data_IF_086103806834
#
_entry.id   IF_086103806834
#
_cell.length_a   1.000
_cell.length_b   1.000
_cell.length_c   1.000
_cell.angle_alpha   90.00
_cell.angle_beta   90.00
_cell.angle_gamma   90.00
#
_symmetry.space_group_name_H-M   'P 1'
#
loop_
_entity.id
_entity.type
_entity.pdbx_description
1 polymer ?
#
# COMPACT_ATOMS: atom_id res chain seq x y z
N UNK A 1 -13.34 21.31 3.58
CA UNK A 1 -13.68 20.66 2.35
C UNK A 1 -14.33 19.38 3.11
N UNK A 2 -15.15 18.38 2.45
CA UNK A 2 -15.52 17.26 2.35
C UNK A 2 -14.80 16.21 1.85
N UNK A 3 -14.27 15.08 2.28
CA UNK A 3 -13.05 13.94 1.88
C UNK A 3 -13.50 13.73 0.80
N UNK A 4 -14.77 13.03 0.69
CA UNK A 4 -15.68 12.76 -0.66
C UNK A 4 -15.26 13.46 -1.55
N UNK A 5 -15.38 14.84 -1.94
CA UNK A 5 -14.83 15.98 -2.76
C UNK A 5 -13.60 15.53 -3.07
N UNK A 6 -12.83 15.77 -2.27
CA UNK A 6 -11.10 16.50 -2.05
C UNK A 6 -10.42 15.08 -4.04
N UNK A 7 -9.96 15.74 -4.57
CA UNK A 7 -9.21 15.04 -5.56
C UNK A 7 -8.12 13.77 -4.64
N UNK A 8 -8.19 12.21 -4.97
CA UNK A 8 -7.49 12.02 -4.07
C UNK A 8 -6.49 10.83 -4.70
N UNK A 9 -5.36 10.33 -4.50
CA UNK A 9 -4.98 8.92 -4.74
C UNK A 9 -4.73 8.02 -3.45
N UNK A 10 -5.74 6.95 -4.22
CA UNK A 10 -5.48 5.53 -3.75
C UNK A 10 -4.23 4.99 -3.14
N UNK A 11 -3.44 5.53 -2.48
CA UNK A 11 -1.97 4.51 -2.87
C UNK A 11 -1.80 3.03 -2.12
N UNK A 12 -2.73 2.59 -1.74
CA UNK A 12 -3.03 1.37 -1.48
C UNK A 12 -3.86 0.36 -1.73
N UNK A 13 -4.47 -0.52 -2.91
CA UNK A 13 -5.57 -0.86 -3.50
C UNK A 13 -4.87 -2.36 -3.99
N UNK A 14 -5.71 -3.21 -3.77
CA UNK A 14 -5.58 -4.52 -4.56
C UNK A 14 -6.15 -4.98 -5.55
N UNK A 15 -5.86 -4.93 -7.18
CA UNK A 15 -6.67 -5.15 -7.97
C UNK A 15 -5.90 -7.01 -8.29
N UNK A 16 -7.03 -7.81 -8.62
CA UNK A 16 -6.63 -9.18 -8.41
C UNK A 16 -7.06 -9.82 -9.98
N UNK A 17 -6.61 -10.92 -10.43
CA UNK A 17 -6.78 -11.64 -11.61
C UNK A 17 -8.48 -12.15 -11.88
N UNK A 18 -9.01 -11.90 -12.92
CA UNK A 18 -10.50 -12.86 -13.35
C UNK A 18 -10.36 -13.87 -12.71
N UNK A 19 -9.42 -15.07 -12.85
CA UNK A 19 -9.38 -16.79 -12.45
C UNK A 19 -9.42 -16.74 -10.64
N UNK A 20 -9.02 -15.58 -9.85
CA UNK A 20 -8.90 -15.12 -8.99
C UNK A 20 -10.00 -15.14 -8.35
N UNK A 21 -11.07 -13.86 -9.21
CA UNK A 21 -11.99 -13.83 -8.64
C UNK A 21 -13.21 -14.68 -8.74
N UNK A 22 -13.00 -15.48 -9.88
CA UNK A 22 -13.68 -16.82 -10.62
C UNK A 22 -14.09 -17.96 -9.02
N UNK A 23 -12.56 -17.90 -8.13
CA UNK A 23 -12.48 -18.85 -7.45
C UNK A 23 -13.31 -18.31 -6.06
N UNK A 24 -13.84 -17.18 -5.70
CA UNK A 24 -14.57 -16.74 -4.42
C UNK A 24 -15.70 -15.99 -5.36
N UNK A 25 -16.31 -16.64 -6.57
CA UNK A 25 -17.83 -16.21 -7.23
C UNK A 25 -19.23 -16.32 -6.45
N UNK A 26 -19.12 -17.61 -5.66
CA UNK A 26 -19.98 -18.22 -4.93
C UNK A 26 -19.79 -17.90 -3.71
N UNK A 27 -18.95 -17.51 -2.87
CA UNK A 27 -18.83 -16.78 -1.51
C UNK A 27 -19.11 -15.63 -1.66
N UNK A 28 -19.96 -15.35 -0.84
CA UNK A 28 -20.97 -14.10 -1.15
C UNK A 28 -20.79 -13.14 0.37
N UNK A 29 -19.57 -13.43 0.79
CA UNK A 29 -18.36 -13.05 2.28
C UNK A 29 -17.36 -12.55 1.59
N UNK A 30 -17.20 -13.25 0.02
CA UNK A 30 -15.67 -12.53 -0.54
C UNK A 30 -15.76 -11.69 -0.70
N UNK A 31 -14.59 -10.13 -0.25
CA UNK A 31 -14.51 -8.94 -0.98
C UNK A 31 -14.05 -8.73 -2.37
N UNK A 32 -13.13 -10.19 -2.70
CA UNK A 32 -12.49 -10.29 -3.74
C UNK A 32 -13.15 -10.13 -5.17
N UNK A 33 -14.51 -10.13 -5.15
CA UNK A 33 -15.51 -10.07 -6.19
C UNK A 33 -15.51 -8.79 -6.40
N UNK A 34 -15.19 -7.79 -5.51
CA UNK A 34 -15.26 -6.38 -6.32
C UNK A 34 -13.82 -5.72 -6.68
N UNK A 35 -13.05 -6.64 -6.56
CA UNK A 35 -11.50 -6.41 -7.05
C UNK A 35 -11.05 -6.37 -8.89
N UNK A 36 -12.48 -5.43 -9.22
CA UNK A 36 -12.75 -5.17 -10.58
C UNK A 36 -12.56 -4.06 -11.38
N UNK A 37 -12.20 -3.92 -12.61
CA UNK A 37 -12.26 -2.36 -13.26
C UNK A 37 -13.15 -1.86 -12.70
N UNK A 38 -14.35 -2.69 -13.29
CA UNK A 38 -15.30 -1.48 -13.45
C UNK A 38 -15.86 -0.77 -12.19
N UNK A 39 -15.48 -1.64 -11.15
CA UNK A 39 -15.72 -0.86 -9.34
C UNK A 39 -14.85 0.38 -9.45
N UNK A 40 -13.36 -0.25 -9.91
CA UNK A 40 -12.51 0.92 -9.36
C UNK A 40 -13.25 1.74 -10.15
N UNK A 41 -13.31 1.95 -11.70
CA UNK A 41 -14.18 3.17 -12.15
C UNK A 41 -15.43 3.56 -11.60
N UNK A 42 -16.05 2.94 -10.95
CA UNK A 42 -17.68 3.09 -10.45
C UNK A 42 -17.00 4.27 -9.13
N UNK A 43 -15.85 3.41 -8.45
CA UNK A 43 -15.43 4.21 -7.08
C UNK A 43 -15.07 5.28 -7.30
N UNK A 44 -13.90 5.73 -8.20
CA UNK A 44 -13.26 6.86 -8.91
C UNK A 44 -14.15 7.86 -9.29
N UNK A 45 -15.41 7.64 -9.62
CA UNK A 45 -16.15 8.64 -10.12
C UNK A 45 -16.77 8.83 -8.75
N UNK A 46 -17.06 8.38 -7.98
CA UNK A 46 -18.09 8.50 -6.79
C UNK A 46 -17.46 9.26 -6.03
N UNK A 47 -15.96 8.76 -5.26
CA UNK A 47 -15.10 9.46 -4.39
C UNK A 47 -13.96 10.32 -4.36
N UNK A 48 -13.93 10.66 -6.24
CA UNK A 48 -12.97 11.43 -6.79
C UNK A 48 -11.96 11.53 -6.64
N UNK A 49 -11.69 9.89 -6.65
CA UNK A 49 -10.39 8.67 -6.86
C UNK A 49 -9.81 9.33 -8.20
N UNK A 50 -8.50 9.96 -8.42
CA UNK A 50 -7.97 10.38 -9.69
C UNK A 50 -7.14 8.93 -9.94
N UNK A 51 -6.24 8.32 -9.19
CA UNK A 51 -5.10 7.03 -9.70
C UNK A 51 -6.08 6.25 -8.42
N UNK A 52 -5.45 4.65 -8.48
CA UNK A 52 -5.17 4.12 -8.11
C UNK A 52 -3.74 3.48 -8.18
N UNK A 53 -2.82 3.11 -6.55
CA UNK A 53 -1.51 2.46 -7.20
C UNK A 53 -1.81 0.99 -6.61
N UNK A 54 -1.37 -0.06 -7.78
CA UNK A 54 -1.87 -1.64 -7.39
C UNK A 54 -0.61 -1.62 -6.63
N UNK A 55 -0.85 -2.77 -5.49
CA UNK A 55 -0.08 -2.88 -4.59
C UNK A 55 -0.23 -4.78 -4.57
N UNK A 56 0.85 -5.61 -5.18
CA UNK A 56 0.89 -6.94 -4.81
C UNK A 56 1.30 -7.16 -3.88
N UNK A 57 0.44 -9.00 -3.23
CA UNK A 57 0.53 -9.24 -2.37
C UNK A 57 2.13 -9.98 -1.65
N UNK A 58 2.67 -10.24 -2.70
CA UNK A 58 4.16 -10.92 -2.86
C UNK A 58 3.93 -12.42 -2.20
N UNK A 59 2.23 -12.51 -2.59
CA UNK A 59 1.96 -14.62 -2.80
C UNK A 59 1.84 -14.87 -3.54
N UNK A 60 2.48 -16.33 -4.10
CA UNK A 60 2.02 -17.25 -5.59
C UNK A 60 0.53 -17.78 -5.40
N UNK A 61 -0.61 -17.33 -4.40
CA UNK A 61 -1.93 -17.44 -4.48
C UNK A 61 -2.63 -16.82 -5.05
N UNK A 62 -2.55 -15.44 -4.92
CA UNK A 62 -3.00 -14.27 -5.43
C UNK A 62 -2.48 -13.87 -7.28
N UNK A 63 -1.39 -14.57 -7.04
CA UNK A 63 -0.84 -14.04 -7.84
C UNK A 63 0.01 -15.40 -8.60
N UNK A 64 0.29 -15.60 -9.68
CA UNK A 64 1.43 -16.31 -10.05
C UNK A 64 2.79 -15.95 -10.18
N UNK A 65 3.41 -16.08 -10.96
CA UNK A 65 5.04 -16.04 -10.92
C UNK A 65 5.20 -14.28 -10.73
N UNK A 66 6.35 -14.34 -10.50
CA UNK A 66 6.64 -12.57 -10.39
C UNK A 66 6.37 -12.09 -11.76
N UNK A 67 7.25 -12.53 -12.52
CA UNK A 67 7.34 -11.90 -13.43
C UNK A 67 5.64 -11.93 -14.80
N UNK A 68 4.87 -12.81 -14.07
CA UNK A 68 3.89 -13.00 -14.87
C UNK A 68 2.97 -11.80 -14.08
N UNK A 69 3.12 -11.90 -13.02
CA UNK A 69 2.56 -11.06 -12.53
C UNK A 69 2.85 -9.27 -12.53
N UNK A 70 4.31 -8.90 -12.57
CA UNK A 70 4.48 -7.61 -13.11
C UNK A 70 4.14 -7.53 -14.62
N UNK A 71 3.96 -8.32 -15.27
CA UNK A 71 4.04 -8.03 -16.22
C UNK A 71 2.23 -7.87 -16.84
N UNK A 72 1.42 -8.30 -16.05
CA UNK A 72 0.18 -8.52 -15.81
C UNK A 72 -0.51 -7.26 -15.06
N UNK A 73 -0.04 -6.51 -14.25
CA UNK A 73 -0.16 -5.15 -13.44
C UNK A 73 0.55 -4.49 -14.73
N UNK A 74 1.96 -4.49 -15.04
CA UNK A 74 2.04 -3.76 -16.40
C UNK A 74 0.62 -3.44 -17.43
N UNK A 75 0.10 -4.26 -17.65
CA UNK A 75 -0.68 -4.44 -18.97
C UNK A 75 -2.53 -3.63 -18.34
N UNK A 76 -2.53 -3.69 -16.88
CA UNK A 76 -3.62 -3.05 -16.21
C UNK A 76 -3.17 -1.42 -16.02
N UNK A 77 -1.90 -1.37 -16.06
CA UNK A 77 -1.98 0.19 -15.59
C UNK A 77 -1.90 0.87 -17.57
N UNK A 78 -1.46 -0.25 -18.23
CA UNK A 78 -1.60 0.89 -19.25
C UNK A 78 -2.90 0.61 -20.11
N UNK A 79 -3.95 -0.37 -20.01
CA UNK A 79 -5.31 -0.64 -20.36
C UNK A 79 -6.11 0.73 -19.28
N UNK A 80 -5.40 1.49 -18.06
CA UNK A 80 -6.70 1.73 -17.37
C UNK A 80 -6.48 3.09 -18.02
N UNK A 81 -6.17 3.67 -19.25
CA UNK A 81 -6.07 5.40 -19.57
C UNK A 81 -5.63 6.21 -18.32
N UNK A 82 -4.94 6.16 -17.76
CA UNK A 82 -3.65 6.65 -16.20
C UNK A 82 -4.61 6.53 -15.12
N UNK A 83 -5.83 5.51 -15.03
CA UNK A 83 -6.41 5.31 -13.85
C UNK A 83 -5.68 4.78 -12.92
N UNK A 84 -4.56 3.92 -13.12
CA UNK A 84 -3.93 3.16 -12.57
C UNK A 84 -2.76 3.13 -12.64
N UNK A 85 -1.60 3.61 -11.48
CA UNK A 85 -0.30 2.96 -11.59
C UNK A 85 -0.10 1.77 -10.76
N UNK A 86 1.01 0.82 -10.52
CA UNK A 86 1.41 -0.14 -9.86
C UNK A 86 2.79 -0.14 -9.68
N UNK A 87 2.79 -1.03 -8.04
CA UNK A 87 4.26 -1.58 -7.63
C UNK A 87 4.63 -2.74 -7.91
N UNK A 88 6.03 -2.63 -8.55
CA UNK A 88 6.40 -4.32 -8.81
C UNK A 88 6.32 -5.52 -7.57
N UNK A 89 6.12 -7.00 -8.04
CA UNK A 89 6.38 -7.94 -6.98
C UNK A 89 7.50 -8.71 -6.90
N UNK A 90 7.66 -9.01 -6.07
CA UNK A 90 8.89 -10.26 -5.98
C UNK A 90 8.14 -11.12 -4.93
N UNK A 91 8.97 -12.37 -5.55
CA UNK A 91 8.29 -14.21 -5.15
C UNK A 91 8.94 -14.52 -3.69
N UNK A 92 7.93 -14.76 -3.43
CA UNK A 92 8.26 -15.50 -1.80
C UNK A 92 9.04 -16.32 -1.47
N UNK A 93 10.30 -16.52 -2.41
CA UNK A 93 11.39 -17.48 -2.70
C UNK A 93 12.90 -17.02 -1.87
N UNK A 94 13.27 -17.17 -1.19
CA UNK A 94 14.31 -16.57 -0.71
C UNK A 94 16.02 -16.58 -1.48
N UNK A 95 16.17 -18.09 -2.23
CA UNK A 95 16.78 -18.04 -3.70
C UNK A 95 16.73 -17.09 -4.36
N UNK A 96 15.35 -17.02 -4.69
CA UNK A 96 14.84 -15.77 -5.77
C UNK A 96 15.21 -14.50 -5.72
N UNK A 97 15.23 -14.53 -4.37
CA UNK A 97 14.96 -12.80 -3.99
C UNK A 97 16.21 -11.82 -4.20
N UNK A 98 17.45 -13.33 -3.27
CA UNK A 98 18.87 -13.02 -3.54
C UNK A 98 19.53 -12.77 -4.81
N UNK A 99 19.35 -13.57 -5.90
CA UNK A 99 20.12 -13.78 -6.90
C UNK A 99 19.11 -13.39 -8.13
N UNK A 100 17.90 -13.15 -8.39
CA UNK A 100 16.58 -13.12 -9.58
C UNK A 100 15.79 -11.71 -9.61
N UNK A 101 15.39 -11.56 -8.05
CA UNK A 101 14.57 -10.48 -7.70
C UNK A 101 14.92 -9.26 -8.15
N UNK A 102 16.65 -9.19 -8.20
CA UNK A 102 17.03 -7.27 -8.51
C UNK A 102 16.81 -7.48 -10.11
N UNK A 103 16.68 -8.45 -10.93
CA UNK A 103 17.12 -7.85 -12.17
C UNK A 103 15.81 -7.84 -12.65
N UNK A 104 14.75 -8.90 -12.14
CA UNK A 104 13.35 -8.66 -12.23
C UNK A 104 12.65 -7.66 -12.13
N UNK A 105 12.96 -6.80 -10.76
CA UNK A 105 12.76 -5.40 -10.22
C UNK A 105 13.07 -4.39 -11.73
N UNK A 106 14.36 -4.44 -11.94
CA UNK A 106 14.95 -3.89 -13.09
C UNK A 106 14.05 -3.69 -14.40
N UNK A 107 13.95 -4.73 -14.96
CA UNK A 107 12.65 -5.53 -15.99
C UNK A 107 11.44 -4.65 -15.50
N UNK A 108 10.80 -4.65 -14.91
CA UNK A 108 9.80 -3.95 -13.91
C UNK A 108 9.77 -2.57 -14.03
N UNK A 109 10.79 -2.08 -13.68
CA UNK A 109 10.41 -0.33 -13.85
C UNK A 109 10.83 -0.08 -15.01
N UNK A 110 11.58 -0.04 -15.18
CA UNK A 110 12.31 0.05 -16.45
C UNK A 110 11.50 -0.17 -18.45
N UNK A 111 11.18 -1.48 -18.31
CA UNK A 111 10.51 -1.69 -19.00
C UNK A 111 8.95 -2.11 -19.40
N UNK A 112 8.34 -2.15 -18.10
CA UNK A 112 7.34 -2.52 -18.07
C UNK A 112 6.47 -1.08 -17.47
N UNK A 113 7.75 -0.17 -16.60
CA UNK A 113 7.05 0.97 -16.49
C UNK A 113 6.82 1.42 -15.01
N UNK A 114 6.16 0.41 -14.26
CA UNK A 114 5.77 0.17 -12.73
C UNK A 114 6.78 1.13 -11.98
N UNK A 115 5.77 1.88 -11.10
CA UNK A 115 6.36 3.23 -9.99
C UNK A 115 7.40 2.98 -9.11
N UNK A 116 7.42 1.46 -8.36
CA UNK A 116 7.75 1.37 -7.12
C UNK A 116 7.92 -0.25 -6.63
N UNK A 117 8.72 -0.21 -5.07
CA UNK A 117 8.57 -2.17 -4.78
C UNK A 117 7.64 -2.00 -3.99
N UNK A 118 6.60 -3.28 -4.02
CA UNK A 118 5.87 -3.69 -2.91
C UNK A 118 6.62 -4.78 -2.29
N UNK A 119 7.12 -4.83 -1.12
CA UNK A 119 7.29 -5.86 -0.08
C UNK A 119 6.41 -6.09 1.17
N UNK A 120 5.87 -7.38 1.03
CA UNK A 120 4.82 -8.30 1.85
C UNK A 120 5.73 -9.68 2.86
N UNK A 121 6.39 -8.81 3.93
CA UNK A 121 7.88 -9.61 4.86
C UNK A 121 6.97 -11.38 4.92
N UNK A 122 6.13 -10.99 5.56
CA UNK A 122 5.20 -12.12 6.19
C UNK A 122 4.53 -13.01 4.55
N UNK A 123 4.10 -12.56 3.80
CA UNK A 123 4.12 -13.45 3.04
C UNK A 123 4.99 -14.04 1.96
N UNK A 124 6.58 -13.18 2.42
CA UNK A 124 7.40 -14.16 2.10
C UNK A 124 8.41 -14.79 2.64
N UNK A 125 8.30 -14.92 4.18
CA UNK A 125 8.54 -15.48 5.24
C UNK A 125 9.83 -14.83 5.43
N UNK A 126 9.96 -13.87 5.62
CA UNK A 126 11.51 -13.22 5.32
C UNK A 126 11.23 -12.13 6.21
N UNK A 127 12.03 -11.99 7.44
CA UNK A 127 11.91 -10.67 7.99
C UNK A 127 12.67 -9.49 7.12
N UNK A 128 11.87 -8.25 7.31
CA UNK A 128 12.09 -7.07 6.71
C UNK A 128 13.50 -6.68 6.22
N UNK A 129 14.38 -7.12 7.79
CA UNK A 129 15.69 -6.74 8.06
C UNK A 129 16.64 -7.76 7.47
N UNK A 130 15.94 -8.99 7.03
CA UNK A 130 17.30 -10.05 6.49
C UNK A 130 18.21 -9.45 5.65
N UNK A 131 19.64 -9.96 5.14
CA UNK A 131 20.36 -10.17 4.77
C UNK A 131 19.84 -10.02 3.48
N UNK A 132 19.35 -11.22 2.88
CA UNK A 132 18.31 -11.17 1.51
C UNK A 132 17.73 -10.48 0.88
N UNK A 133 17.20 -9.48 1.92
CA UNK A 133 16.59 -8.27 0.83
C UNK A 133 17.58 -7.24 0.84
N UNK A 134 18.78 -7.07 1.20
CA UNK A 134 19.89 -6.37 0.33
C UNK A 134 19.84 -6.00 -0.89
N UNK A 135 20.14 -7.30 -1.96
CA UNK A 135 20.39 -6.92 -3.12
C UNK A 135 19.03 -6.24 -3.92
N UNK A 136 17.66 -6.70 -3.44
CA UNK A 136 16.88 -6.12 -4.35
C UNK A 136 16.53 -4.47 -3.34
N UNK A 137 17.21 -4.22 -2.37
CA UNK A 137 16.78 -2.69 -1.99
C UNK A 137 18.05 -1.75 -2.69
N UNK A 138 19.00 -2.49 -2.42
CA UNK A 138 20.16 -1.67 -3.28
C UNK A 138 19.74 -1.45 -4.77
N UNK A 139 19.05 -2.39 -5.50
CA UNK A 139 18.53 -2.19 -6.82
C UNK A 139 17.46 -1.07 -6.98
N UNK A 140 16.55 -1.04 -5.86
CA UNK A 140 15.34 -0.22 -5.75
C UNK A 140 16.14 1.33 -5.18
N UNK A 141 17.19 1.74 -4.78
CA UNK A 141 17.80 2.30 -4.50
C UNK A 141 18.82 2.89 -6.10
N UNK A 142 19.52 1.89 -6.87
CA UNK A 142 20.07 2.33 -7.63
C UNK A 142 19.07 3.19 -9.04
N UNK A 143 18.11 2.30 -8.75
CA UNK A 143 16.40 2.90 -9.76
C UNK A 143 15.73 4.22 -9.32
N UNK A 144 15.75 4.60 -7.73
CA UNK A 144 15.92 5.69 -7.02
C UNK A 144 13.79 5.30 -7.02
N UNK A 145 13.73 4.48 -6.69
CA UNK A 145 12.00 4.21 -6.82
C UNK A 145 11.77 4.16 -5.21
N UNK A 146 10.20 4.39 -4.90
CA UNK A 146 9.86 4.37 -3.05
C UNK A 146 9.99 2.45 -3.47
N UNK A 147 9.45 2.63 -1.45
CA UNK A 147 9.22 1.03 -1.44
C UNK A 147 8.48 1.27 -0.39
N UNK A 148 7.55 0.30 -0.76
CA UNK A 148 6.39 0.10 0.21
C UNK A 148 6.07 -1.03 0.95
N UNK A 149 6.16 -0.90 1.78
CA UNK A 149 6.31 -1.98 2.98
C UNK A 149 5.46 -2.44 3.62
N UNK A 150 4.76 -4.18 3.66
CA UNK A 150 3.34 -4.20 4.67
C UNK A 150 4.28 -3.92 5.64
N UNK A 151 3.30 -3.15 6.96
CA UNK A 151 3.64 -3.01 8.35
C UNK A 151 2.42 -3.27 9.55
N UNK A 152 1.69 -4.61 9.12
CA UNK A 152 0.79 -4.97 10.32
C UNK A 152 0.83 -6.00 11.20
N UNK A 153 1.98 -5.90 12.10
CA UNK A 153 2.36 -6.87 12.81
C UNK A 153 1.12 -7.12 14.02
N UNK A 154 1.36 -8.38 14.23
CA UNK A 154 -0.02 -8.82 15.60
C UNK A 154 0.75 -8.33 16.51
N UNK A 155 0.26 -8.32 17.90
CA UNK A 155 0.49 -8.14 19.35
C UNK A 155 1.48 -9.17 19.92
N UNK A 156 0.60 -10.15 19.41
CA UNK A 156 1.10 -11.62 19.87
C UNK A 156 2.23 -12.31 19.62
N UNK A 157 3.12 -11.82 19.05
CA UNK A 157 4.62 -12.36 18.65
C UNK A 157 4.52 -12.69 17.65
N UNK A 158 3.62 -13.45 16.97
CA UNK A 158 3.75 -14.24 15.68
C UNK A 158 3.54 -13.36 14.49
N UNK A 159 4.95 -13.59 13.37
CA UNK A 159 4.68 -12.50 12.50
C UNK A 159 4.88 -10.94 12.45
N UNK A 160 6.55 -10.93 13.20
CA UNK A 160 7.32 -9.62 13.54
C UNK A 160 7.79 -9.59 12.32
N UNK A 161 7.79 -9.87 11.06
CA UNK A 161 8.72 -9.58 9.86
C UNK A 161 8.74 -8.37 9.57
N UNK A 162 7.27 -8.13 9.81
CA UNK A 162 6.90 -6.45 9.19
C UNK A 162 6.85 -5.67 10.22
N UNK A 163 7.39 -5.73 11.42
CA UNK A 163 7.47 -4.99 12.21
C UNK A 163 8.23 -3.85 11.95
N UNK A 164 7.54 -1.93 12.52
CA UNK A 164 7.79 -1.10 12.09
C UNK A 164 9.70 -0.81 12.99
N UNK A 165 9.82 -1.44 13.91
CA UNK A 165 11.53 -1.53 14.04
C UNK A 165 12.65 -1.90 13.13
N UNK A 166 11.92 -2.72 12.28
CA UNK A 166 12.78 -3.35 10.88
C UNK A 166 13.30 -3.08 10.03
N UNK A 167 12.26 -2.07 9.37
CA UNK A 167 11.75 -0.92 8.29
C UNK A 167 12.97 0.11 9.50
N UNK A 168 12.76 0.74 9.96
CA UNK A 168 13.45 1.61 11.09
C UNK A 168 15.40 1.05 10.61
N UNK A 169 15.59 0.02 11.04
CA UNK A 169 17.18 -0.70 10.50
C UNK A 169 17.52 -0.47 8.85
N UNK A 170 16.55 -0.67 8.54
CA UNK A 170 16.87 -0.77 6.93
C UNK A 170 16.68 0.89 6.07
N UNK A 171 16.02 1.85 6.80
CA UNK A 171 16.09 3.39 6.53
C UNK A 171 17.36 3.66 6.92
N UNK A 172 18.06 3.06 7.77
CA UNK A 172 19.73 3.31 8.12
C UNK A 172 20.78 2.89 7.15
N UNK A 173 20.34 1.95 7.01
CA UNK A 173 21.31 1.26 5.97
C UNK A 173 20.93 1.71 4.34
N UNK A 174 19.56 2.20 3.99
CA UNK A 174 19.29 2.99 2.47
C UNK A 174 18.63 3.93 3.18
N UNK A 175 19.03 5.10 3.36
CA UNK A 175 18.82 6.41 3.67
C UNK A 175 18.23 7.12 2.33
N UNK A 176 18.86 6.46 1.23
CA UNK A 176 18.07 7.71 -0.19
C UNK A 176 16.88 6.56 -0.63
N UNK A 177 16.75 5.52 -0.22
CA UNK A 177 15.16 5.10 -0.48
C UNK A 177 14.45 5.99 0.13
N UNK A 178 13.08 5.82 -0.23
CA UNK A 178 11.58 6.78 0.06
C UNK A 178 10.93 5.36 0.77
N UNK A 179 10.91 4.91 1.71
CA UNK A 179 10.19 4.18 2.29
C UNK A 179 8.52 4.32 3.00
N UNK A 180 7.65 3.58 2.54
CA UNK A 180 6.04 4.07 3.24
C UNK A 180 5.97 2.66 3.90
N UNK A 181 5.79 2.79 5.44
CA UNK A 181 5.16 1.84 5.86
C UNK A 181 3.58 1.37 5.30
N UNK A 182 3.24 0.45 5.55
CA UNK A 182 1.66 0.62 5.57
C UNK A 182 0.79 0.07 6.41
N UNK A 183 -0.27 0.56 6.84
CA UNK A 183 -1.14 0.47 7.93
C UNK A 183 -0.77 1.01 9.32
N UNK A 184 0.08 2.43 9.27
CA UNK A 184 0.96 3.26 9.98
C UNK A 184 1.65 2.03 10.75
N UNK A 185 2.26 0.81 10.64
CA UNK A 185 2.53 0.23 11.22
C UNK A 185 1.90 -0.88 12.34
N UNK A 186 0.63 -0.78 11.55
CA UNK A 186 -0.51 -1.54 12.32
C UNK A 186 -1.13 -1.33 13.99
N UNK A 187 -1.24 -2.20 14.82
CA UNK A 187 -1.17 -2.10 16.69
C UNK A 187 0.24 -1.27 16.83
N UNK A 188 1.26 -1.68 16.25
CA UNK A 188 2.82 -1.07 16.98
C UNK A 188 2.84 0.52 16.25
N UNK A 189 1.96 1.07 15.92
CA UNK A 189 1.72 2.15 15.46
C UNK A 189 2.89 3.33 16.01
N UNK A 190 3.43 3.49 17.36
CA UNK A 190 4.22 4.00 18.11
C UNK A 190 6.01 3.46 17.81
N UNK A 191 5.61 2.51 17.31
CA UNK A 191 7.25 2.37 17.01
C UNK A 191 7.34 2.80 15.13
N UNK A 192 6.33 2.89 14.83
CA UNK A 192 6.29 3.14 13.62
C UNK A 192 6.31 5.23 13.08
N UNK A 193 5.97 5.60 14.53
CA UNK A 193 6.08 6.69 14.56
C UNK A 193 7.22 7.45 14.96
N UNK A 194 8.87 6.82 15.38
CA UNK A 194 9.64 6.90 15.58
C UNK A 194 10.75 6.94 14.53
N UNK A 195 9.83 6.59 13.26
CA UNK A 195 10.76 6.13 12.17
C UNK A 195 10.41 7.37 11.01
N UNK A 196 11.96 7.83 10.78
CA UNK A 196 11.40 9.30 9.75
C UNK A 196 11.30 8.76 8.18
N UNK A 197 9.63 8.20 7.80
CA UNK A 197 9.47 7.39 7.03
C UNK A 197 7.79 7.92 6.78
N UNK A 198 6.97 7.93 5.41
CA UNK A 198 6.07 7.60 4.86
C UNK A 198 5.10 6.96 5.72
N UNK A 199 3.63 6.64 5.84
CA UNK A 199 2.80 6.07 6.27
C UNK A 199 1.71 5.91 5.77
N UNK A 200 0.63 4.65 5.16
CA UNK A 200 -0.67 4.65 4.68
C UNK A 200 -1.51 4.62 5.96
N UNK A 201 -2.77 5.09 5.67
CA UNK A 201 -3.74 4.64 6.33
C UNK A 201 -4.49 3.89 6.13
N UNK A 202 -3.71 2.71 4.98
CA UNK A 202 -4.80 2.07 4.37
C UNK A 202 -5.18 0.38 5.53
N UNK A 203 -6.46 0.23 5.47
CA UNK A 203 -6.66 -1.02 6.49
C UNK A 203 -6.75 -0.61 7.52
N UNK A 204 -5.24 -0.11 8.41
CA UNK A 204 -5.64 0.45 10.02
C UNK A 204 -6.69 1.49 10.35
N UNK A 205 -6.96 2.54 9.79
CA UNK A 205 -7.90 3.68 9.95
C UNK A 205 -9.27 3.22 10.88
N UNK A 206 -10.28 2.04 9.78
CA UNK A 206 -11.18 2.35 10.61
C UNK A 206 -11.24 0.98 11.94
N UNK A 207 -9.99 0.37 12.17
CA UNK A 207 -9.51 -0.47 12.94
C UNK A 207 -9.07 0.53 14.33
N UNK A 208 -8.18 1.69 14.34
CA UNK A 208 -8.12 2.48 15.46
C UNK A 208 -9.66 3.17 15.72
N UNK A 209 -9.98 3.70 14.71
CA UNK A 209 -11.27 4.08 15.30
C UNK A 209 -12.14 3.56 16.02
N UNK A 210 -12.67 2.06 15.52
CA UNK A 210 -13.42 1.00 16.09
C UNK A 210 -13.08 1.18 17.86
N UNK A 211 -11.38 0.75 17.92
CA UNK A 211 -10.73 0.35 19.28
C UNK A 211 -10.51 1.56 20.14
N UNK A 212 -10.47 2.84 19.65
CA UNK A 212 -9.51 3.93 20.03
C UNK A 212 -10.78 5.15 20.47
N UNK A 213 -11.74 5.05 19.28
CA UNK A 213 -12.49 6.40 19.45
C UNK A 213 -12.28 7.64 18.23
N UNK A 214 -13.14 8.26 18.02
CA UNK A 214 -12.27 9.84 17.21
C UNK A 214 -11.24 10.23 17.56
N UNK A 215 -11.15 10.95 18.66
CA UNK A 215 -10.59 11.74 19.88
C UNK A 215 -8.88 11.10 19.65
N UNK A 216 -8.93 9.72 19.79
CA UNK A 216 -7.40 8.95 20.07
C UNK A 216 -7.03 8.84 18.44
N UNK A 217 -7.94 8.00 17.75
CA UNK A 217 -7.46 8.40 15.88
C UNK A 217 -6.86 9.43 15.81
N UNK A 218 -7.45 10.60 16.32
CA UNK A 218 -7.26 12.20 15.41
C UNK A 218 -5.96 12.21 16.12
N UNK A 219 -5.40 12.41 17.37
CA UNK A 219 -4.31 12.13 18.07
C UNK A 219 -3.08 11.47 17.14
N UNK A 220 -3.47 10.36 17.07
CA UNK A 220 -2.53 9.34 16.22
C UNK A 220 -1.95 9.51 14.89
N UNK A 221 -2.95 10.10 14.31
CA UNK A 221 -2.67 10.61 12.57
C UNK A 221 -1.69 11.74 12.83
N UNK A 222 -2.17 12.47 14.02
CA UNK A 222 -1.74 14.31 14.08
C UNK A 222 -0.57 13.92 14.35
N UNK A 223 -0.32 12.91 15.32
CA UNK A 223 1.15 12.72 15.95
C UNK A 223 2.30 12.03 14.67
N UNK A 224 2.08 11.77 13.71
CA UNK A 224 2.64 10.98 12.88
C UNK A 224 2.71 12.61 11.62
N UNK A 225 2.20 13.57 11.41
CA UNK A 225 1.59 15.06 10.84
C UNK A 225 1.60 14.31 9.65
N UNK A 226 0.57 15.39 8.67
CA UNK A 226 0.19 15.42 7.63
C UNK A 226 0.64 15.12 6.78
N UNK A 227 2.33 15.32 6.81
CA UNK A 227 3.55 15.72 5.76
C UNK A 227 3.61 14.00 5.63
N UNK A 228 3.50 13.26 6.28
CA UNK A 228 4.07 11.75 6.32
C UNK A 228 2.36 11.21 6.15
N UNK A 229 1.64 11.45 5.99
CA UNK A 229 0.30 10.32 5.97
C UNK A 229 0.27 10.40 4.41
N UNK A 230 -0.15 8.94 3.72
CA UNK A 230 -0.90 8.81 2.67
C UNK A 230 -2.35 8.27 2.80
N UNK A 231 -3.24 8.74 1.82
CA UNK A 231 -4.60 8.29 1.37
C UNK A 231 -4.15 6.90 0.91
N UNK A 232 -4.53 5.92 1.50
CA UNK A 232 -4.84 4.52 1.08
C UNK A 232 -6.02 3.75 2.02
N UNK A 233 -6.45 2.74 0.77
CA UNK A 233 -7.27 2.12 1.92
C UNK A 233 -7.24 0.45 2.04
N UNK A 234 -6.12 -0.38 1.13
CA UNK A 234 -6.37 -1.81 1.30
C UNK A 234 -7.29 -2.43 0.34
N UNK A 235 -8.03 -1.53 -0.24
CA UNK A 235 -9.35 -2.04 -0.74
C UNK A 235 -9.00 -3.42 -1.34
N UNK A 236 -9.57 -4.39 -1.46
CA UNK A 236 -10.97 -4.30 -1.09
C UNK A 236 -11.53 -5.14 0.19
N UNK A 237 -10.33 -5.72 0.86
CA UNK A 237 -10.12 -5.95 1.74
C UNK A 237 -9.68 -5.14 3.05
N UNK A 238 -10.70 -4.40 4.11
CA UNK A 238 -10.50 -3.60 4.41
C UNK A 238 -11.25 -4.00 6.13
N UNK A 239 -10.35 -3.65 7.63
CA UNK A 239 -10.77 -4.68 8.68
C UNK A 239 -12.70 -3.90 8.52
N UNK A 240 -12.90 -5.11 9.25
CA UNK A 240 -14.53 -5.26 9.92
C UNK A 240 -15.42 -3.97 8.63
N UNK A 241 -14.82 -4.13 7.55
CA UNK A 241 -15.60 -3.32 6.69
C UNK A 241 -15.89 -4.09 5.36
N UNK A 242 -17.76 -4.10 4.72
CA UNK A 242 -17.72 -4.26 3.50
C UNK A 242 -16.88 -3.83 2.44
N UNK A 243 -16.61 -4.53 1.40
CA UNK A 243 -16.01 -4.08 0.24
C UNK A 243 -16.68 -2.56 -0.48
N UNK A 244 -17.56 -3.10 -0.72
CA UNK A 244 -19.00 -1.41 -1.20
C UNK A 244 -19.08 -0.31 0.07
N UNK A 245 -18.77 -0.62 1.34
CA UNK A 245 -18.54 0.22 2.05
C UNK A 245 -17.17 0.77 2.54
N UNK A 246 -16.37 0.79 2.14
CA UNK A 246 -14.84 1.02 2.35
C UNK A 246 -14.55 2.61 2.27
N UNK A 247 -14.72 3.35 0.85
CA UNK A 247 -14.25 4.33 0.49
C UNK A 247 -15.94 5.49 1.34
N UNK A 248 -16.73 4.58 1.70
CA UNK A 248 -18.09 5.84 2.41
C UNK A 248 -17.26 5.91 3.98
N UNK A 249 -16.62 4.37 4.62
CA UNK A 249 -16.11 4.35 6.02
C UNK A 249 -15.00 5.32 6.20
N UNK A 250 -14.30 5.14 4.84
CA UNK A 250 -12.60 6.59 5.31
C UNK A 250 -13.13 7.82 5.19
N UNK A 251 -14.15 7.67 3.83
CA UNK A 251 -14.67 9.30 3.79
C UNK A 251 -14.88 10.19 5.07
N UNK A 252 -16.08 9.08 5.93
CA UNK A 252 -16.85 9.52 7.23
C UNK A 252 -15.63 9.76 8.32
N UNK A 253 -15.32 8.86 8.71
CA UNK A 253 -14.25 8.75 9.52
C UNK A 253 -13.46 9.87 9.43
N UNK A 254 -12.35 10.74 8.19
CA UNK A 254 -12.11 11.68 8.05
C UNK A 254 -12.48 12.52 8.18
N UNK A 255 -13.44 12.74 7.43
CA UNK A 255 -15.04 14.18 7.74
C UNK A 255 -14.68 14.41 9.26
N UNK A 256 -14.81 13.69 10.31
CA UNK A 256 -14.83 13.78 11.74
C UNK A 256 -13.23 14.55 12.50
N UNK A 257 -12.30 14.59 11.71
CA UNK A 257 -11.22 14.46 11.54
C UNK A 257 -11.00 15.93 11.58
N UNK A 258 -10.06 17.11 13.14
CA UNK A 258 -9.94 18.48 12.70
C UNK A 258 -8.50 18.18 11.66
N UNK A 259 -8.45 18.25 10.33
CA UNK A 259 -6.77 18.28 9.75
C UNK A 259 -7.75 19.77 8.41
N UNK A 260 -6.94 20.73 8.78
CA UNK A 260 -6.80 22.01 7.92
C UNK A 260 -7.24 21.24 6.43
N UNK A 261 -7.69 22.09 5.11
CA UNK A 261 -7.56 22.21 3.74
C UNK A 261 -6.13 21.75 3.12
N UNK A 262 -5.22 22.48 3.79
CA UNK A 262 -4.01 22.47 3.52
C UNK A 262 -3.22 20.56 4.10
N UNK A 263 -4.04 20.52 4.82
CA UNK A 263 -3.52 19.07 5.70
C UNK A 263 -4.00 17.74 4.62
N UNK A 264 -5.68 18.08 4.58
CA UNK A 264 -5.84 17.17 3.75
C UNK A 264 -5.65 17.17 2.76
N UNK A 265 -5.40 18.02 2.20
CA UNK A 265 -4.82 17.55 0.23
C UNK A 265 -3.35 16.76 0.25
N UNK A 266 -2.57 17.53 1.74
CA UNK A 266 -1.42 16.70 1.97
C UNK A 266 -1.51 14.77 1.95
N UNK A 267 -2.45 14.62 2.86
CA UNK A 267 -2.75 13.48 3.07
C UNK A 267 -3.50 12.44 2.04
N UNK A 268 -4.25 13.40 1.13
CA UNK A 268 -5.09 12.36 -0.16
C UNK A 268 -4.30 12.26 -1.16
N UNK A 269 -3.37 13.49 -1.97
CA UNK A 269 -2.80 13.18 -2.87
C UNK A 269 -1.00 13.69 -2.88
N UNK A 270 -0.86 14.88 -2.18
CA UNK A 270 0.40 16.00 -2.08
C UNK A 270 1.59 14.96 -2.20
N UNK A 271 1.07 14.30 -0.95
CA UNK A 271 2.52 13.37 -0.38
C UNK A 271 2.69 12.33 -1.73
N UNK A 272 1.88 11.21 -1.79
CA UNK A 272 2.16 10.45 -3.28
C UNK A 272 2.79 10.69 -4.16
N UNK A 273 1.87 11.97 -4.82
CA UNK A 273 2.60 12.66 -5.82
C UNK A 273 3.80 13.25 -6.06
N UNK A 274 4.50 14.25 -4.54
CA UNK A 274 5.61 14.65 -4.18
C UNK A 274 6.73 12.84 -4.61
N UNK A 275 6.32 11.72 -3.62
CA UNK A 275 7.52 10.55 -3.73
C UNK A 275 7.52 9.76 -5.26
N UNK A 276 6.39 9.76 -5.82
CA UNK A 276 6.05 9.31 -6.99
C UNK A 276 6.90 10.74 -8.43
N UNK A 277 7.12 11.65 -8.04
CA UNK A 277 6.93 12.86 -9.31
C UNK A 277 6.03 12.85 -10.23
N UNK A 278 5.06 12.83 -9.61
CA UNK A 278 3.44 12.50 -10.69
C UNK A 278 2.64 14.16 -10.71
N UNK A 279 1.50 14.26 -11.54
CA UNK A 279 0.45 15.44 -11.00
C UNK A 279 -1.00 14.47 -10.82
N UNK A 280 -1.75 14.90 -10.73
CA UNK A 280 -3.45 14.24 -10.37
C UNK A 280 -4.56 15.10 -11.63
#
# INVERSE_FOLDING_TARGET
MKWKEIPKIDAHAHLVTKDFREFFKDDKESCWTYSNKTYFKQIAKEYNVKKFILQPTNDTYMYQETVTNNNWLASQVKQSNGLFLAFADIQNNGAYILDVAPNHLEIAIKDNGLSGLKIHPNNLNIPFDDLRMVPVLRKAAELKIPVMVHSNPTMVGFHDDCAPDRINKMIQVFPDITFIASHLGGMKWQDALSALTYVDISYILPKLYEIYGRDMTERILKAFGADRLIFGTDFPQVYNTKAEDVYERYCNILDEMNFSDEDMEKIAYKNICKILNIEI
#
